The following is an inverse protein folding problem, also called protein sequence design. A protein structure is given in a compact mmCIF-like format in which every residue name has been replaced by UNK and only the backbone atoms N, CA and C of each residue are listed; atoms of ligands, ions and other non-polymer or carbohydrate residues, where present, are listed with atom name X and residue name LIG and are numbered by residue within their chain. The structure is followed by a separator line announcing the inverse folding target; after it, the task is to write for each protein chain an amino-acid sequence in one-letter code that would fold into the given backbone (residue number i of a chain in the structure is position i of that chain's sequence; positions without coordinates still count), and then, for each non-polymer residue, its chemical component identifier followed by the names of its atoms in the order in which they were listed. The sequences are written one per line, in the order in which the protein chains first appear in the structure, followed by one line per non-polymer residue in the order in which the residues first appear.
data_IF_964434162009
#
_entry.id   IF_964434162009
#
_cell.length_a   1.000
_cell.length_b   1.000
_cell.length_c   1.000
_cell.angle_alpha   90.00
_cell.angle_beta   90.00
_cell.angle_gamma   90.00
#
_symmetry.space_group_name_H-M   'P 1'
#
loop_
_entity.id
_entity.type
_entity.pdbx_description
1 polymer ?
#
# COMPACT_ATOMS: atom_id res chain seq x y z
N UNK A 1 17.25 7.80 -0.01
CA UNK A 1 18.15 8.29 0.20
C UNK A 1 19.94 8.35 0.45
N UNK A 2 19.37 7.71 1.83
CA UNK A 2 20.94 7.81 1.98
C UNK A 2 21.82 6.32 1.33
N UNK A 3 21.09 5.35 1.27
CA UNK A 3 21.63 4.06 0.73
C UNK A 3 21.40 4.18 -0.84
N UNK A 4 20.83 5.44 -1.50
CA UNK A 4 21.26 5.59 -3.14
C UNK A 4 22.27 6.47 -3.23
N UNK A 5 22.97 6.72 -1.75
CA UNK A 5 24.11 8.21 -2.56
C UNK A 5 23.50 9.36 -3.06
N UNK A 6 22.11 9.81 -2.46
CA UNK A 6 21.76 10.70 -2.96
C UNK A 6 20.89 12.20 -2.05
N UNK A 7 21.54 13.12 -2.35
CA UNK A 7 20.56 14.24 -1.56
C UNK A 7 18.53 13.67 -1.74
N UNK A 8 17.88 13.70 -0.81
CA UNK A 8 16.59 13.83 -0.51
C UNK A 8 15.70 14.34 -1.86
N UNK A 9 16.09 15.62 -2.05
CA UNK A 9 16.13 16.24 -3.54
C UNK A 9 16.08 15.62 -5.27
N UNK A 10 17.43 15.41 -5.01
CA UNK A 10 17.88 14.28 -6.29
C UNK A 10 17.08 13.04 -6.14
N UNK A 11 17.05 12.86 -5.23
CA UNK A 11 16.05 11.15 -5.13
C UNK A 11 14.77 11.78 -5.59
N UNK A 12 13.83 12.24 -4.88
CA UNK A 12 12.79 11.92 -5.24
C UNK A 12 12.35 12.76 -6.82
N UNK A 13 13.57 13.39 -7.84
CA UNK A 13 13.35 13.90 -8.59
C UNK A 13 13.33 13.11 -10.03
N UNK A 14 14.67 12.17 -9.47
CA UNK A 14 14.72 11.02 -10.23
C UNK A 14 13.81 9.97 -9.83
N UNK A 15 13.67 9.65 -8.78
CA UNK A 15 12.54 8.49 -8.77
C UNK A 15 11.34 9.25 -9.00
N UNK A 16 10.62 10.11 -9.41
CA UNK A 16 9.39 10.51 -9.96
C UNK A 16 9.81 10.57 -11.67
N UNK A 17 10.91 10.78 -12.06
CA UNK A 17 11.38 10.72 -13.42
C UNK A 17 10.96 9.26 -14.06
N UNK A 18 11.20 8.46 -13.15
CA UNK A 18 11.55 6.20 -13.22
C UNK A 18 9.75 6.16 -12.91
N UNK A 19 9.16 6.42 -11.81
CA UNK A 19 7.97 5.95 -11.82
C UNK A 19 6.81 6.81 -11.62
N UNK A 20 7.09 8.00 -12.18
CA UNK A 20 5.79 8.82 -12.43
C UNK A 20 5.09 9.30 -11.38
N UNK A 21 5.64 8.37 -10.08
CA UNK A 21 5.18 8.85 -8.59
C UNK A 21 6.21 9.42 -7.63
N UNK A 22 5.84 10.26 -6.25
CA UNK A 22 6.49 10.43 -5.26
C UNK A 22 6.66 8.55 -4.82
N UNK A 23 7.90 9.04 -3.87
CA UNK A 23 8.12 7.59 -3.27
C UNK A 23 7.65 7.49 -2.11
N UNK A 24 6.97 8.30 -1.47
CA UNK A 24 5.25 8.05 -0.53
C UNK A 24 4.13 7.50 -0.93
N UNK A 25 3.77 8.10 -2.33
CA UNK A 25 2.54 7.34 -2.99
C UNK A 25 3.40 5.96 -3.64
N UNK A 26 4.53 5.46 -3.55
CA UNK A 26 4.97 4.77 -4.29
C UNK A 26 5.02 3.34 -2.83
N UNK A 27 5.57 3.88 -1.65
CA UNK A 27 5.79 3.17 -0.56
C UNK A 27 4.06 2.84 -0.45
N UNK A 28 3.01 4.04 -0.16
CA UNK A 28 1.73 3.29 0.36
C UNK A 28 1.22 2.60 -1.11
N UNK A 29 1.52 2.31 -2.16
CA UNK A 29 0.82 1.46 -3.40
C UNK A 29 1.14 -0.11 -2.58
N UNK A 30 2.74 -0.26 -2.55
CA UNK A 30 3.44 -0.87 -2.61
C UNK A 30 2.63 -2.20 -1.08
N UNK A 31 2.57 -0.86 -0.04
CA UNK A 31 2.08 -1.57 1.62
C UNK A 31 0.21 -1.80 0.99
N UNK A 32 -0.32 -1.50 0.18
CA UNK A 32 -1.54 -1.72 0.15
C UNK A 32 -1.82 -3.05 -1.20
N UNK A 33 -0.85 -3.07 -1.72
CA UNK A 33 -0.66 -4.31 -2.18
C UNK A 33 -0.39 -5.45 -1.65
N UNK A 34 0.70 -5.40 -0.65
CA UNK A 34 0.95 -6.03 0.38
C UNK A 34 -0.40 -6.53 1.36
N UNK A 35 -1.21 -5.99 1.89
CA UNK A 35 -2.09 -5.64 2.55
C UNK A 35 -2.95 -6.63 1.73
N UNK A 36 -3.56 -6.51 0.77
CA UNK A 36 -4.69 -7.31 -0.50
C UNK A 36 -3.82 -8.76 -0.01
N UNK A 37 -2.52 -8.79 -0.78
CA UNK A 37 -2.00 -10.23 -0.75
C UNK A 37 -2.24 -10.90 0.40
N UNK A 38 -1.78 -9.97 2.00
CA UNK A 38 -1.68 -11.01 3.46
C UNK A 38 -3.25 -11.50 3.27
N UNK A 39 -4.14 -10.68 2.93
CA UNK A 39 -5.58 -10.91 3.40
C UNK A 39 -6.06 -12.00 2.54
N UNK A 40 -5.92 -12.09 1.00
CA UNK A 40 -6.19 -13.21 0.11
C UNK A 40 -5.17 -14.35 0.48
N UNK A 41 -3.99 -14.78 0.80
CA UNK A 41 -3.36 -15.90 0.37
C UNK A 41 -3.21 -16.41 2.27
N UNK A 42 -3.08 -15.40 3.39
CA UNK A 42 -2.62 -15.50 4.90
C UNK A 42 -3.80 -15.50 5.51
N UNK A 43 -4.84 -15.33 4.68
CA UNK A 43 -6.31 -15.38 5.29
C UNK A 43 -6.16 -14.39 6.74
N UNK A 44 -5.57 -12.98 6.48
CA UNK A 44 -5.27 -12.34 7.82
C UNK A 44 -6.06 -11.29 7.46
N UNK A 45 -6.91 -10.84 9.03
CA UNK A 45 -7.89 -9.99 9.02
C UNK A 45 -7.14 -8.77 8.40
N UNK A 46 -8.26 -7.86 8.19
CA UNK A 46 -8.29 -6.49 7.92
C UNK A 46 -7.45 -5.47 8.62
N UNK A 47 -7.55 -6.11 9.83
CA UNK A 47 -7.01 -5.03 10.95
C UNK A 47 -5.53 -5.05 11.21
N UNK A 48 -5.28 -6.40 11.22
CA UNK A 48 -4.08 -7.42 11.07
C UNK A 48 -3.25 -6.46 10.10
N UNK A 49 -3.35 -7.17 8.59
CA UNK A 49 -3.01 -6.26 7.70
C UNK A 49 -2.60 -5.14 7.78
N UNK A 50 -3.65 -4.13 8.08
CA UNK A 50 -3.28 -2.80 8.11
C UNK A 50 -1.82 -2.20 9.14
N UNK A 51 -1.92 -3.10 10.14
CA UNK A 51 -0.59 -2.76 11.36
C UNK A 51 0.85 -3.63 10.44
N UNK A 52 0.83 -4.68 9.96
CA UNK A 52 1.60 -5.42 9.00
C UNK A 52 2.52 -4.75 8.39
N UNK A 53 1.33 -3.93 7.33
CA UNK A 53 1.92 -3.43 6.41
C UNK A 53 2.53 -1.69 7.15
N UNK A 54 2.68 -1.37 7.97
CA UNK A 54 2.83 -0.34 8.92
C UNK A 54 1.81 1.00 8.48
N UNK A 55 0.46 0.62 8.92
CA UNK A 55 -0.80 1.91 9.41
C UNK A 55 -0.78 1.84 10.77
N UNK A 56 -1.17 2.49 11.27
CA UNK A 56 -1.42 3.10 12.34
C UNK A 56 -2.66 2.78 13.07
N UNK A 57 -3.78 3.32 11.86
CA UNK A 57 -4.80 3.13 12.28
C UNK A 57 -5.69 2.44 11.07
N UNK A 58 -6.31 1.45 11.30
CA UNK A 58 -7.17 0.55 10.40
C UNK A 58 -8.22 0.97 10.07
N UNK A 59 -8.95 2.24 9.98
CA UNK A 59 -9.61 3.20 9.50
C UNK A 59 -9.47 4.24 8.48
N UNK A 60 -7.58 4.93 8.84
CA UNK A 60 -7.31 5.23 8.17
C UNK A 60 -6.94 4.26 6.34
N UNK A 61 -6.40 3.00 6.87
CA UNK A 61 -5.99 2.01 5.72
C UNK A 61 -7.02 1.47 4.94
N UNK A 62 -8.63 1.87 5.47
CA UNK A 62 -9.57 1.52 4.60
C UNK A 62 -10.07 2.27 3.64
N UNK A 63 -9.63 3.61 4.17
CA UNK A 63 -10.16 4.92 3.20
C UNK A 63 -8.86 4.67 2.06
N UNK A 64 -7.97 4.56 2.48
CA UNK A 64 -6.34 4.75 1.69
C UNK A 64 -6.75 3.38 0.33
N UNK A 65 -6.70 2.08 1.28
CA UNK A 65 -7.29 1.19 0.37
C UNK A 65 -8.03 1.46 -0.85
N UNK A 66 -9.67 1.38 -0.01
CA UNK A 66 -11.03 1.91 -1.22
C UNK A 66 -10.71 2.78 -2.17
N UNK A 67 -9.59 3.97 -1.77
CA UNK A 67 -9.23 4.60 -2.75
C UNK A 67 -8.46 4.29 -4.26
N UNK A 68 -7.33 2.95 -3.75
CA UNK A 68 -6.50 2.78 -4.74
C UNK A 68 -7.38 1.15 -5.53
N UNK A 69 -8.18 0.33 -4.76
CA UNK A 69 -8.57 -0.45 -5.51
C UNK A 69 -10.54 -0.66 -5.40
N UNK A 70 -11.24 0.69 -5.35
CA UNK A 70 -11.96 0.84 -5.98
C UNK A 70 -13.42 0.67 -4.65
N UNK A 71 -12.63 0.07 -4.08
CA UNK A 71 -13.95 -0.85 -2.60
C UNK A 71 -13.04 -1.28 -1.32
N UNK A 72 -13.80 -1.51 0.05
CA UNK A 72 -13.29 -1.36 1.24
C UNK A 72 -12.61 -2.97 1.31
N UNK A 73 -11.98 -3.01 1.59
CA UNK A 73 -10.73 -4.39 1.68
C UNK A 73 -11.75 -5.82 2.02
N UNK A 74 -12.91 -5.74 3.17
CA UNK A 74 -13.46 -6.84 3.32
C UNK A 74 -14.54 -7.57 1.82
N UNK A 75 -14.94 -6.04 1.46
CA UNK A 75 -15.52 -6.17 0.04
C UNK A 75 -14.80 -6.99 -1.25
N UNK A 76 -13.46 -6.83 -1.24
CA UNK A 76 -12.74 -6.93 -2.56
C UNK A 76 -12.21 -8.21 -2.08
N UNK A 77 -11.86 -8.35 -1.20
CA UNK A 77 -11.30 -10.14 -0.60
C UNK A 77 -12.37 -10.70 -0.73
N UNK A 78 -13.45 -10.73 -0.73
CA UNK A 78 -14.53 -11.66 -0.84
C UNK A 78 -15.33 -11.75 -1.92
N UNK A 79 -15.00 -10.69 -3.20
CA UNK A 79 -15.14 -10.55 -4.50
C UNK A 79 -13.84 -11.84 -5.19
N UNK A 80 -13.14 -11.43 -4.71
CA UNK A 80 -11.58 -11.91 -5.18
C UNK A 80 -11.25 -13.23 -4.92
N UNK A 81 -12.15 -14.26 -3.82
CA UNK A 81 -12.38 -15.07 -3.38
C UNK A 81 -13.47 -16.31 -4.15
N UNK A 82 -14.29 -15.11 -4.88
CA UNK A 82 -14.94 -16.26 -5.33
C UNK A 82 -14.55 -16.58 -7.06
N UNK A 83 -13.69 -15.77 -7.52
CA UNK A 83 -13.07 -16.30 -8.56
C UNK A 83 -11.80 -17.72 -8.39
#
# INVERSE_FOLDING_TARGET
AKQANMSPASFHRHFKAVTSMSPMQYQKQLRLMEARRLMLIENVDVTNAAYQVGYESASQFSREYSRMFGMPPIKDIGQLRKV
#
